data_IF_776098111446
#
_entry.id   IF_776098111446
#
_cell.length_a   1.000
_cell.length_b   1.000
_cell.length_c   1.000
_cell.angle_alpha   90.00
_cell.angle_beta   90.00
_cell.angle_gamma   90.00
#
_symmetry.space_group_name_H-M   'P 1'
#
loop_
_entity.id
_entity.type
_entity.pdbx_description
1 polymer ?
#
# COMPACT_ATOMS: atom_id res chain seq x y z
N UNK A 1 -18.08 -12.77 -13.16
CA UNK A 1 -17.75 -12.02 -13.41
C UNK A 1 -15.97 -11.88 -12.61
N UNK A 2 -15.13 -11.70 -13.49
CA UNK A 2 -13.68 -12.15 -13.03
C UNK A 2 -13.78 -10.46 -12.81
N UNK A 3 -13.16 -10.24 -11.17
CA UNK A 3 -12.91 -9.16 -11.06
C UNK A 3 -11.19 -8.81 -11.06
N UNK A 4 -11.02 -8.03 -12.25
CA UNK A 4 -9.40 -7.64 -12.40
C UNK A 4 -9.37 -6.83 -11.55
N UNK A 5 -8.22 -7.10 -10.63
CA UNK A 5 -7.79 -5.69 -10.02
C UNK A 5 -6.42 -5.32 -10.54
N UNK A 6 -7.10 -3.52 -10.49
CA UNK A 6 -5.75 -2.98 -11.36
C UNK A 6 -4.65 -2.68 -10.38
N UNK A 7 -4.11 -2.71 -10.53
CA UNK A 7 -2.71 -2.64 -10.04
C UNK A 7 -2.40 -1.67 -10.58
N UNK A 8 -1.39 -0.08 -10.74
CA UNK A 8 -1.35 0.36 -11.40
C UNK A 8 0.38 0.56 -11.16
N UNK A 9 1.18 -0.10 -11.34
CA UNK A 9 2.58 0.01 -11.27
C UNK A 9 3.05 1.33 -11.28
N UNK A 10 2.65 1.89 -10.34
CA UNK A 10 3.63 3.04 -9.78
C UNK A 10 4.92 2.98 -9.76
N UNK A 11 6.31 3.54 -10.42
CA UNK A 11 7.61 3.74 -9.94
C UNK A 11 7.27 3.33 -8.47
N UNK A 12 8.24 2.35 -7.62
CA UNK A 12 8.18 2.23 -6.02
C UNK A 12 8.89 3.14 -5.59
N UNK A 13 10.22 4.14 -6.53
CA UNK A 13 10.54 5.16 -5.72
C UNK A 13 9.34 6.47 -5.58
N UNK A 14 8.23 6.57 -5.65
CA UNK A 14 7.66 7.60 -5.66
C UNK A 14 5.90 7.06 -5.26
N UNK A 15 5.90 6.16 -4.58
CA UNK A 15 4.18 5.35 -4.44
C UNK A 15 3.97 5.16 -3.23
N UNK A 16 4.39 5.94 -2.11
CA UNK A 16 4.07 6.03 -0.85
C UNK A 16 3.77 7.48 -0.37
N UNK A 17 2.70 7.28 0.32
CA UNK A 17 1.85 8.23 0.28
C UNK A 17 1.16 9.73 1.01
N UNK A 18 1.04 9.69 2.37
CA UNK A 18 0.13 10.34 3.14
C UNK A 18 -0.85 10.64 2.14
N UNK A 19 -1.39 11.94 2.82
CA UNK A 19 -3.13 11.97 1.95
C UNK A 19 -2.98 12.35 0.61
N UNK A 20 -1.89 13.15 -0.21
CA UNK A 20 -2.25 13.47 -1.38
C UNK A 20 -1.58 11.98 -2.53
N UNK A 21 -0.83 12.07 -2.06
CA UNK A 21 -0.31 10.80 -2.35
C UNK A 21 -1.45 9.50 -2.88
N UNK A 22 -2.01 8.83 -1.51
CA UNK A 22 -3.06 7.88 -1.51
C UNK A 22 -4.18 8.67 -2.57
N UNK A 23 -4.62 9.98 -2.81
CA UNK A 23 -5.87 10.75 -3.32
C UNK A 23 -4.84 10.05 -4.85
N UNK A 24 -3.93 10.53 -5.24
CA UNK A 24 -3.49 10.73 -6.52
C UNK A 24 -3.33 9.44 -7.11
N UNK A 25 -2.80 8.22 -6.69
CA UNK A 25 -2.82 6.90 -6.94
C UNK A 25 -4.28 6.62 -7.14
N UNK A 26 -5.04 6.52 -6.17
CA UNK A 26 -6.65 5.80 -6.68
C UNK A 26 -7.26 7.40 -7.68
N UNK A 27 -6.54 7.88 -7.67
CA UNK A 27 -7.87 8.88 -9.28
C UNK A 27 -6.87 8.41 -10.37
N UNK A 28 -5.64 7.84 -10.27
CA UNK A 28 -4.85 7.76 -11.64
C UNK A 28 -5.26 6.22 -12.06
N UNK A 29 -5.59 5.63 -10.78
CA UNK A 29 -6.05 4.20 -11.14
C UNK A 29 -6.99 3.93 -11.72
N UNK A 30 -8.49 5.20 -11.62
CA UNK A 30 -9.73 4.76 -11.70
C UNK A 30 -9.39 5.07 -13.67
N UNK A 31 -8.59 5.71 -13.92
CA UNK A 31 -8.35 5.81 -15.33
C UNK A 31 -8.08 4.97 -16.57
N UNK A 32 -7.52 3.87 -15.92
CA UNK A 32 -6.74 3.09 -16.51
C UNK A 32 -7.48 1.87 -17.44
N UNK A 33 -8.65 1.58 -16.69
CA UNK A 33 -9.18 0.68 -17.40
C UNK A 33 -10.18 1.13 -18.37
N UNK A 34 -10.13 -0.16 -18.94
CA UNK A 34 -11.63 0.20 -20.58
C UNK A 34 -12.93 -0.58 -20.16
N UNK A 35 -13.42 -0.34 -21.01
CA UNK A 35 -14.61 -1.35 -20.88
C UNK A 35 -15.91 -0.75 -19.74
N UNK A 36 -17.32 -1.67 -19.47
CA UNK A 36 -17.75 -0.84 -18.79
C UNK A 36 -17.76 -0.65 -17.53
N UNK A 37 -16.67 -1.13 -16.86
CA UNK A 37 -15.85 -1.29 -15.58
C UNK A 37 -15.00 0.01 -15.18
N UNK A 38 -14.31 -0.08 -16.39
CA UNK A 38 -13.44 1.19 -16.62
C UNK A 38 -14.02 2.45 -16.15
N UNK A 39 -15.32 2.51 -17.15
CA UNK A 39 -16.38 3.97 -17.18
C UNK A 39 -17.12 3.72 -15.76
N UNK A 40 -16.98 3.28 -15.14
CA UNK A 40 -17.88 2.81 -13.91
C UNK A 40 -16.84 3.48 -12.97
N UNK A 41 -15.12 3.25 -12.77
CA UNK A 41 -14.81 3.57 -12.38
C UNK A 41 -14.06 5.01 -12.29
N UNK A 42 -13.75 5.63 -13.73
CA UNK A 42 -14.03 6.75 -14.48
C UNK A 42 -14.67 8.04 -13.77
N UNK A 43 -16.08 7.60 -14.19
CA UNK A 43 -17.14 8.35 -13.32
C UNK A 43 -17.54 8.45 -11.83
N UNK A 44 -16.44 7.86 -11.27
CA UNK A 44 -16.40 7.44 -9.46
C UNK A 44 -15.04 7.95 -9.31
N UNK A 45 -14.30 9.01 -10.16
CA UNK A 45 -12.95 8.93 -9.93
C UNK A 45 -12.73 9.65 -8.51
N UNK A 46 -13.30 10.88 -8.42
CA UNK A 46 -13.19 11.78 -7.09
C UNK A 46 -13.99 11.22 -5.98
N UNK A 47 -14.83 10.23 -5.81
CA UNK A 47 -15.00 9.26 -4.62
C UNK A 47 -13.77 8.43 -4.34
N UNK A 48 -13.05 7.69 -5.74
CA UNK A 48 -12.22 6.79 -5.22
C UNK A 48 -11.11 7.70 -4.91
N UNK A 49 -10.51 8.47 -5.70
CA UNK A 49 -9.63 9.46 -4.68
C UNK A 49 -9.71 10.20 -3.43
N UNK A 50 -10.97 10.37 -2.66
CA UNK A 50 -11.43 11.05 -1.21
C UNK A 50 -11.38 9.41 -0.69
N UNK A 51 -11.84 8.31 -1.15
CA UNK A 51 -11.97 7.17 -0.39
C UNK A 51 -10.53 6.56 0.11
N UNK A 52 -9.58 6.99 -1.23
CA UNK A 52 -8.20 6.56 -1.01
C UNK A 52 -7.18 6.99 0.13
N UNK A 53 -7.96 8.33 0.99
CA UNK A 53 -6.96 8.80 2.04
C UNK A 53 -7.96 8.45 3.37
N UNK A 54 -8.92 8.14 3.21
CA UNK A 54 -9.69 7.43 4.56
C UNK A 54 -8.94 6.72 5.79
N UNK A 55 -8.67 6.02 5.28
CA UNK A 55 -8.05 4.84 5.90
C UNK A 55 -6.96 5.21 6.63
N UNK A 56 -6.29 6.71 6.70
CA UNK A 56 -5.23 7.57 6.81
C UNK A 56 -5.94 8.72 8.23
N UNK A 57 -6.60 8.49 7.88
CA UNK A 57 -7.49 9.71 8.80
C UNK A 57 -8.32 8.94 10.19
N UNK A 58 -9.10 7.47 9.60
CA UNK A 58 -9.45 6.81 10.24
C UNK A 58 -8.69 5.69 11.51
N UNK A 59 -7.35 6.01 11.24
CA UNK A 59 -6.04 5.65 12.07
C UNK A 59 -5.79 6.14 13.29
N UNK A 60 -5.85 7.63 12.92
CA UNK A 60 -5.71 8.60 13.79
C UNK A 60 -7.10 8.57 14.73
N UNK A 61 -8.15 8.08 14.87
CA UNK A 61 -9.44 7.86 15.57
C UNK A 61 -9.66 6.80 16.32
N UNK A 62 -9.16 5.48 15.49
CA UNK A 62 -9.22 4.41 15.49
C UNK A 62 -7.94 3.32 15.35
N UNK A 63 -7.33 3.19 16.06
CA UNK A 63 -5.93 2.23 16.00
C UNK A 63 -5.75 0.85 15.68
N UNK A 64 -6.82 0.47 16.21
CA UNK A 64 -7.27 -0.74 15.61
C UNK A 64 -7.32 -1.54 14.67
N UNK A 65 -7.08 -0.56 13.28
CA UNK A 65 -6.69 -0.58 12.10
C UNK A 65 -5.62 -0.28 11.47
N UNK A 66 -4.55 0.15 12.64
CA UNK A 66 -3.15 0.91 12.27
C UNK A 66 -2.34 -0.76 11.96
N UNK A 67 -2.06 -1.41 12.38
CA UNK A 67 -1.46 -2.66 11.48
C UNK A 67 -1.51 -3.17 10.62
N UNK A 68 -3.05 -2.75 9.61
CA UNK A 68 -2.65 -2.74 8.16
C UNK A 68 -2.06 -2.03 7.33
N UNK A 69 -1.50 -0.83 7.98
CA UNK A 69 -0.60 0.05 6.70
C UNK A 69 0.54 -0.55 6.47
N UNK A 70 1.06 -1.66 6.88
CA UNK A 70 2.60 -2.01 7.06
C UNK A 70 2.71 -3.66 7.37
N UNK A 71 4.19 -4.43 7.06
CA UNK A 71 3.94 -5.31 7.49
C UNK A 71 6.10 -4.82 7.57
N UNK A 72 6.71 -5.18 9.39
CA UNK A 72 7.38 -5.23 9.12
C UNK A 72 7.97 -6.58 8.54
N UNK A 73 8.17 -6.46 7.49
CA UNK A 73 8.80 -8.05 6.74
C UNK A 73 10.11 -9.00 7.53
N UNK A 74 10.68 -7.83 7.83
CA UNK A 74 12.40 -8.29 8.50
C UNK A 74 12.06 -8.62 9.55
N UNK A 75 11.29 -8.57 10.59
CA UNK A 75 10.70 -8.87 11.82
C UNK A 75 9.99 -10.51 11.84
N UNK A 76 9.54 -10.51 10.91
CA UNK A 76 8.99 -11.87 10.35
C UNK A 76 9.74 -13.06 9.89
N UNK A 77 10.96 -12.74 9.00
CA UNK A 77 11.32 -13.64 8.47
C UNK A 77 13.03 -12.76 7.03
N UNK A 78 13.99 -13.26 7.27
CA UNK A 78 15.14 -12.91 6.49
C UNK A 78 14.50 -13.08 4.72
N UNK A 79 14.89 -11.49 4.09
CA UNK A 79 14.71 -11.88 2.61
C UNK A 79 15.14 -12.98 2.16
N UNK A 80 14.33 -13.61 0.83
CA UNK A 80 13.02 -13.55 0.34
C UNK A 80 11.80 -13.45 1.37
N UNK A 81 11.51 -13.59 1.88
CA UNK A 81 10.61 -13.89 3.17
C UNK A 81 9.58 -15.20 2.77
N UNK A 82 10.27 -16.34 2.49
CA UNK A 82 9.57 -17.08 1.47
C UNK A 82 9.17 -18.16 3.01
N UNK A 83 9.69 -17.99 4.34
CA UNK A 83 8.56 -18.43 5.35
C UNK A 83 7.80 -18.08 5.93
N UNK A 84 7.14 -17.03 5.50
CA UNK A 84 5.91 -16.13 6.42
C UNK A 84 4.49 -16.91 5.26
N UNK A 85 3.96 -17.00 6.37
CA UNK A 85 2.83 -18.21 6.22
C UNK A 85 1.88 -17.13 4.78
N UNK A 86 0.98 -17.63 4.12
CA UNK A 86 0.33 -17.11 2.90
C UNK A 86 -0.75 -17.70 3.35
N UNK A 87 -1.31 -18.12 3.88
CA UNK A 87 -2.30 -18.27 4.94
C UNK A 87 -2.68 -17.55 6.02
N UNK A 88 -4.01 -16.72 6.12
CA UNK A 88 -4.00 -15.81 7.22
C UNK A 88 -4.00 -16.70 8.47
N UNK A 89 -4.89 -17.80 8.81
CA UNK A 89 -4.96 -18.97 9.88
C UNK A 89 -3.48 -18.89 10.39
N UNK A 90 -2.92 -19.75 9.32
CA UNK A 90 -1.37 -20.28 10.07
C UNK A 90 -0.31 -18.95 9.99
N UNK A 91 -0.60 -17.66 9.64
CA UNK A 91 0.25 -16.47 10.13
C UNK A 91 -0.30 -16.11 11.41
N UNK A 92 -1.48 -16.16 11.43
CA UNK A 92 -2.05 -15.81 12.98
C UNK A 92 -1.60 -16.60 13.81
N UNK A 93 -1.49 -17.91 13.21
CA UNK A 93 -1.14 -19.22 14.72
C UNK A 93 0.14 -19.04 14.68
N UNK A 94 1.03 -18.87 14.02
CA UNK A 94 3.06 -18.90 13.93
C UNK A 94 2.94 -17.30 14.50
N UNK A 95 2.20 -16.41 14.52
CA UNK A 95 2.89 -15.36 15.42
C UNK A 95 2.39 -14.22 16.23
N UNK A 96 0.85 -14.81 16.28
CA UNK A 96 0.21 -14.39 17.71
C UNK A 96 -0.25 -12.70 16.82
N UNK A 97 -1.79 -12.54 17.47
CA UNK A 97 -2.44 -11.24 17.39
C UNK A 97 -1.33 -10.08 18.07
N UNK A 98 -0.85 -9.97 18.97
CA UNK A 98 -0.11 -9.04 19.86
C UNK A 98 0.93 -8.54 18.46
N UNK A 99 2.00 -9.75 17.86
CA UNK A 99 3.11 -9.18 17.61
C UNK A 99 2.45 -8.70 15.76
N UNK A 100 1.60 -9.50 15.71
CA UNK A 100 0.75 -8.61 13.93
C UNK A 100 0.58 -7.53 14.48
N UNK A 101 -0.84 -7.31 15.77
CA UNK A 101 -0.78 -5.39 15.88
C UNK A 101 0.29 -4.51 16.05
N UNK A 102 1.77 -5.49 16.40
CA UNK A 102 2.92 -4.41 16.45
C UNK A 102 3.64 -4.24 15.22
N UNK A 103 3.64 -5.36 14.01
CA UNK A 103 4.09 -5.57 12.93
C UNK A 103 4.07 -5.72 11.93
N UNK A 104 2.36 -5.69 11.75
CA UNK A 104 1.73 -5.29 10.72
C UNK A 104 1.12 -6.73 9.71
N UNK A 105 -0.03 -6.77 9.20
CA UNK A 105 -0.53 -7.94 8.38
C UNK A 105 -0.90 -7.02 7.03
N UNK A 106 -0.51 -6.22 6.65
CA UNK A 106 -1.51 -5.35 5.37
C UNK A 106 -1.41 -6.03 4.23
N UNK A 107 -0.66 -7.66 3.78
CA UNK A 107 -0.67 -8.34 2.52
C UNK A 107 -1.69 -8.87 2.87
N UNK A 108 -2.31 -9.60 4.06
CA UNK A 108 -3.90 -10.56 4.01
C UNK A 108 -4.76 -9.25 4.36
N UNK A 109 -4.72 -8.24 4.96
CA UNK A 109 -5.58 -6.95 4.67
C UNK A 109 -6.11 -6.89 3.12
N UNK A 110 -5.35 -6.77 2.31
CA UNK A 110 -5.50 -6.36 0.92
C UNK A 110 -6.28 -7.62 0.37
N UNK A 111 -5.64 -8.77 0.68
CA UNK A 111 -6.30 -9.78 -0.17
C UNK A 111 -7.98 -10.05 0.54
N UNK A 112 -8.13 -9.54 1.83
CA UNK A 112 -9.85 -9.77 2.57
C UNK A 112 -10.02 -8.65 1.82
N UNK A 113 -9.64 -7.05 1.20
CA UNK A 113 -10.61 -6.66 1.18
C UNK A 113 -10.89 -6.98 -0.79
N UNK A 114 -9.84 -7.97 -1.32
CA UNK A 114 -10.59 -8.26 -2.67
C UNK A 114 -11.55 -9.13 -2.54
N UNK A 115 -11.05 -9.84 -1.53
CA UNK A 115 -12.44 -10.60 -1.52
C UNK A 115 -14.06 -10.02 -1.14
N UNK A 116 -13.55 -8.86 -0.04
CA UNK A 116 -14.84 -8.03 0.01
C UNK A 116 -15.56 -7.57 -1.22
N UNK A 117 -14.55 -6.81 -1.85
CA UNK A 117 -15.08 -5.96 -3.09
C UNK A 117 -15.73 -6.97 -3.88
N UNK A 118 -15.38 -8.16 -4.26
CA UNK A 118 -16.17 -9.46 -5.04
C UNK A 118 -17.20 -9.70 -4.25
N UNK A 119 -17.40 -10.06 -3.43
CA UNK A 119 -19.05 -10.41 -2.94
C UNK A 119 -19.48 -9.33 -2.82
N UNK A 120 -19.46 -7.67 -2.77
CA UNK A 120 -20.10 -6.62 -2.59
C UNK A 120 -20.74 -6.29 -4.01
N UNK A 121 -19.70 -6.64 -5.07
CA UNK A 121 -20.12 -6.19 -6.81
C UNK A 121 -20.75 -7.69 -7.22
N UNK A 122 -20.87 -9.07 -6.73
CA UNK A 122 -21.83 -9.80 -6.73
C UNK A 122 -23.11 -9.83 -6.56
N UNK A 123 -23.31 -8.55 -5.10
CA UNK A 123 -24.26 -8.54 -4.45
C UNK A 123 -24.93 -6.73 -4.94
N UNK A 124 -24.74 -6.40 -6.46
CA UNK A 124 -24.61 -5.44 -6.53
C UNK A 124 -24.65 -4.20 -5.43
N UNK A 125 -23.75 -4.37 -4.29
CA UNK A 125 -23.56 -2.89 -3.28
C UNK A 125 -22.65 -2.30 -3.85
N UNK A 126 -22.90 -1.59 -4.84
CA UNK A 126 -21.50 -0.92 -5.84
C UNK A 126 -20.86 0.42 -5.13
N UNK A 127 -21.79 1.07 -4.09
CA UNK A 127 -21.51 2.13 -3.10
C UNK A 127 -20.15 1.75 -2.18
N UNK A 128 -20.50 0.50 -1.50
CA UNK A 128 -19.84 0.07 -1.07
C UNK A 128 -18.34 -0.98 -1.37
N UNK A 129 -18.60 -1.08 -2.37
CA UNK A 129 -17.48 -1.65 -3.46
C UNK A 129 -16.87 -0.87 -3.56
N UNK A 130 -17.32 0.43 -4.10
CA UNK A 130 -16.41 1.34 -4.64
C UNK A 130 -15.66 2.19 -3.20
N UNK A 131 -16.23 2.37 -2.32
CA UNK A 131 -15.51 2.53 -0.63
C UNK A 131 -14.58 1.81 0.01
N UNK A 132 -14.75 0.25 -0.37
CA UNK A 132 -13.65 -0.79 -0.19
C UNK A 132 -12.39 -0.47 -1.17
N UNK A 133 -12.59 -0.67 -2.81
CA UNK A 133 -11.97 0.14 -4.05
C UNK A 133 -10.78 1.26 -3.47
N UNK A 134 -11.01 2.18 -2.72
CA UNK A 134 -10.42 3.28 -2.05
C UNK A 134 -9.50 3.17 -1.34
N UNK A 135 -9.90 1.88 -0.18
CA UNK A 135 -9.16 1.04 0.69
C UNK A 135 -8.49 0.70 0.26
N UNK A 136 -9.08 -0.26 -0.81
CA UNK A 136 -7.95 -1.39 -1.56
C UNK A 136 -6.96 -0.62 -1.97
N UNK A 137 -6.94 0.31 -2.90
CA UNK A 137 -5.68 1.22 -3.62
C UNK A 137 -5.13 2.04 -2.36
N UNK A 138 -5.63 2.55 -1.31
CA UNK A 138 -4.50 2.86 -0.30
C UNK A 138 -3.67 1.84 0.53
N UNK A 139 -3.91 0.48 0.60
CA UNK A 139 -3.33 -0.65 1.43
C UNK A 139 -1.95 -1.18 0.02
N UNK A 140 -2.54 -0.99 -0.75
CA UNK A 140 -1.36 -1.57 -1.99
C UNK A 140 -0.12 -0.27 -2.27
N UNK A 141 -1.05 1.05 -1.68
CA UNK A 141 0.23 2.20 -2.25
C UNK A 141 1.18 2.02 -1.03
N UNK A 142 0.37 1.76 0.24
CA UNK A 142 1.21 1.63 1.21
C UNK A 142 2.39 0.41 1.24
N UNK A 143 2.27 -0.52 1.03
CA UNK A 143 3.51 -1.92 0.69
C UNK A 143 3.83 -1.63 -0.46
N UNK A 144 4.29 -0.17 -1.22
CA UNK A 144 4.94 -0.21 -2.71
C UNK A 144 5.58 1.08 -1.69
N UNK A 145 5.72 1.26 -0.25
CA UNK A 145 6.85 2.45 0.22
C UNK A 145 7.84 1.49 0.94
N UNK A 146 8.62 1.43 0.64
CA UNK A 146 9.52 0.70 1.19
C UNK A 146 10.13 0.90 2.64
N UNK A 147 9.51 2.05 3.13
CA UNK A 147 9.52 2.23 4.53
C UNK A 147 8.51 1.75 5.66
N UNK A 148 7.23 0.89 4.48
CA UNK A 148 6.09 0.24 4.96
C UNK A 148 6.58 -1.36 5.21
N UNK A 149 7.43 -1.53 4.83
CA UNK A 149 7.84 -3.19 5.05
C UNK A 149 8.60 -3.45 5.49
N UNK A 150 9.45 -2.73 6.70
CA UNK A 150 10.89 -2.90 7.45
C UNK A 150 10.54 -2.28 8.76
N UNK A 151 11.04 -3.25 9.78
CA UNK A 151 11.18 -2.53 11.43
C UNK A 151 11.68 -1.30 11.59
N UNK A 152 12.87 -0.91 10.77
CA UNK A 152 13.73 0.60 10.50
C UNK A 152 13.04 1.75 9.87
N UNK A 153 11.68 1.65 9.99
CA UNK A 153 10.62 2.78 9.19
C UNK A 153 10.62 4.15 9.36
N UNK A 154 11.39 4.58 10.52
CA UNK A 154 11.68 5.67 10.85
C UNK A 154 13.15 6.62 10.47
N UNK A 155 14.24 5.26 10.27
CA UNK A 155 15.79 5.50 10.50
C UNK A 155 16.03 5.73 11.66
N UNK A 156 15.32 4.94 12.83
CA UNK A 156 15.91 5.25 14.52
C UNK A 156 17.28 4.74 14.53
N UNK A 157 17.18 3.34 13.59
CA UNK A 157 18.61 2.79 14.03
C UNK A 157 19.63 2.75 12.95
N UNK A 158 19.23 3.87 12.20
CA UNK A 158 20.28 4.38 11.34
C UNK A 158 20.59 5.73 11.62
N UNK A 159 20.04 6.23 12.21
CA UNK A 159 20.10 7.46 12.49
C UNK A 159 19.66 9.00 11.42
N UNK A 160 18.70 8.10 10.54
CA UNK A 160 18.22 8.88 9.60
C UNK A 160 16.57 9.42 10.49
N UNK A 161 16.42 9.78 11.51
CA UNK A 161 15.40 9.98 12.72
C UNK A 161 14.09 10.77 11.45
N UNK A 162 12.81 10.46 11.17
CA UNK A 162 12.19 11.93 10.59
C UNK A 162 11.82 11.00 8.59
N UNK A 163 12.78 10.16 8.63
CA UNK A 163 12.89 9.84 7.19
C UNK A 163 11.97 9.45 6.88
N UNK A 164 10.70 8.76 6.93
CA UNK A 164 9.70 8.24 6.75
C UNK A 164 8.57 9.34 6.60
N UNK A 165 8.82 10.56 7.23
CA UNK A 165 7.62 12.04 7.01
C UNK A 165 8.35 12.59 6.19
N UNK A 166 9.51 12.61 5.95
CA UNK A 166 10.13 13.43 4.74
C UNK A 166 10.36 12.81 3.54
N UNK A 167 10.26 11.43 3.54
CA UNK A 167 10.06 10.47 2.22
C UNK A 167 8.52 10.15 1.31
N UNK A 168 7.53 9.70 2.58
CA UNK A 168 6.12 9.36 2.44
C UNK A 168 5.48 10.62 1.76
N UNK A 169 6.22 12.47 2.60
CA UNK A 169 4.81 13.49 3.18
C UNK A 169 6.19 14.46 1.92
N UNK A 170 7.08 14.98 2.40
CA UNK A 170 7.43 15.66 1.45
C UNK A 170 7.79 15.84 -0.02
N UNK A 171 8.56 14.86 -0.35
CA UNK A 171 9.40 14.58 -1.14
C UNK A 171 7.53 14.46 -2.56
N UNK A 172 6.88 13.27 -1.75
CA UNK A 172 5.69 13.19 -2.56
C UNK A 172 4.91 14.35 -2.63
N UNK A 173 4.59 15.28 -1.52
CA UNK A 173 3.65 16.84 -1.86
C UNK A 173 4.79 17.17 -3.33
N UNK A 174 6.22 17.14 -3.10
CA UNK A 174 6.85 18.23 -4.17
C UNK A 174 7.10 18.03 -5.36
N UNK A 175 6.75 16.34 -5.43
CA UNK A 175 6.95 15.49 -7.00
C UNK A 175 5.68 15.10 -7.27
N UNK A 176 4.20 15.01 -6.71
CA UNK A 176 3.01 15.00 -7.15
C UNK A 176 2.76 15.00 -8.48
N UNK A 177 3.17 15.88 -9.41
CA UNK A 177 2.58 15.59 -10.63
C UNK A 177 3.56 15.22 -11.54
N UNK A 178 4.65 14.17 -10.79
CA UNK A 178 5.66 13.29 -11.72
C UNK A 178 5.05 11.75 -11.44
N UNK A 179 4.13 11.46 -10.32
CA UNK A 179 3.36 10.56 -10.26
C UNK A 179 2.42 10.50 -11.01
N UNK A 180 2.83 9.33 -12.57
CA UNK A 180 2.15 9.13 -13.67
C UNK A 180 2.07 7.61 -13.47
N UNK A 181 0.81 6.78 -13.58
CA UNK A 181 0.90 5.61 -14.48
C UNK A 181 2.19 5.01 -15.41
N UNK A 182 2.56 4.01 -14.79
CA UNK A 182 3.45 3.56 -15.79
C UNK A 182 3.23 1.37 -15.56
N UNK A 183 4.05 1.10 -17.13
CA UNK A 183 3.57 -0.20 -17.18
C UNK A 183 2.17 -0.99 -17.71
N UNK A 184 2.21 -2.02 -18.11
CA UNK A 184 0.68 -2.53 -18.59
C UNK A 184 -0.28 -3.17 -17.80
N UNK A 185 -1.44 -3.01 -17.45
CA UNK A 185 -2.61 -3.25 -16.70
C UNK A 185 -2.78 -4.90 -17.00
N UNK A 186 -2.29 -5.86 -15.65
CA UNK A 186 -2.09 -7.10 -15.39
C UNK A 186 -3.63 -7.94 -14.34
N UNK A 187 -3.78 -8.80 -15.20
CA UNK A 187 -4.99 -9.43 -14.11
C UNK A 187 -4.09 -10.33 -12.75
N UNK A 188 -4.79 -10.01 -11.85
CA UNK A 188 -4.53 -10.54 -10.56
C UNK A 188 -5.56 -11.73 -10.19
N UNK A 189 -4.59 -12.83 -10.23
CA UNK A 189 -5.74 -13.87 -10.03
C UNK A 189 -5.15 -14.86 -8.21
N UNK A 190 -4.28 -14.06 -7.75
CA UNK A 190 -4.09 -14.57 -6.49
C UNK A 190 -3.19 -13.09 -5.37
N UNK A 191 -4.03 -12.26 -4.73
CA UNK A 191 -3.87 -11.09 -4.60
C UNK A 191 -2.77 -11.14 -3.55
N UNK A 192 -2.81 -11.99 -2.37
CA UNK A 192 -1.45 -12.65 -1.16
C UNK A 192 -0.38 -12.46 -2.04
N UNK A 193 -0.01 -13.75 -3.22
CA UNK A 193 1.12 -13.72 -3.39
C UNK A 193 1.41 -12.73 -4.30
N UNK A 194 0.96 -11.83 -4.87
CA UNK A 194 1.25 -10.46 -5.36
C UNK A 194 1.60 -9.51 -4.57
N UNK A 195 0.37 -9.68 -3.27
CA UNK A 195 1.21 -8.47 -2.70
C UNK A 195 2.50 -8.67 -1.56
N UNK A 196 3.02 -9.99 -1.91
CA UNK A 196 4.21 -10.10 -1.12
C UNK A 196 5.30 -10.33 -2.32
N UNK A 197 4.56 -10.00 -3.34
CA UNK A 197 5.79 -9.50 -4.69
C UNK A 197 5.97 -8.28 -4.46
N UNK A 198 4.87 -7.59 -4.16
CA UNK A 198 5.06 -5.61 -4.07
C UNK A 198 5.96 -5.72 -2.97
N UNK A 199 6.28 -6.31 -1.51
CA UNK A 199 6.56 -6.32 -0.50
C UNK A 199 8.38 -6.64 -0.45
N UNK A 200 8.74 -7.86 -1.35
CA UNK A 200 9.86 -8.02 -1.76
C UNK A 200 10.13 -6.88 -2.45
N UNK A 201 9.74 -6.41 -3.64
CA UNK A 201 10.68 -5.03 -4.52
C UNK A 201 10.78 -3.95 -3.37
N UNK A 202 9.52 -3.51 -2.81
CA UNK A 202 9.51 -2.09 -1.85
C UNK A 202 10.91 -2.26 -0.88
N UNK A 203 10.68 -3.77 0.30
CA UNK A 203 12.06 -3.93 0.45
C UNK A 203 13.74 -3.47 0.01
N UNK A 204 13.75 -4.38 -1.38
CA UNK A 204 14.79 -4.20 -1.75
C UNK A 204 15.10 -2.81 -1.92
N UNK A 205 14.83 -1.41 -1.67
CA UNK A 205 15.00 0.12 -2.06
C UNK A 205 15.06 0.82 -0.63
N UNK A 206 14.69 0.32 0.58
CA UNK A 206 15.00 0.88 2.11
C UNK A 206 16.46 1.26 2.35
N UNK A 207 16.96 0.42 1.66
CA UNK A 207 18.65 0.73 2.22
C UNK A 207 18.87 1.85 0.92
N UNK A 208 18.61 2.11 -0.14
CA UNK A 208 18.61 3.30 -0.89
C UNK A 208 18.36 4.73 -0.53
N UNK A 209 17.22 4.03 0.24
CA UNK A 209 16.20 5.60 1.03
C UNK A 209 17.01 6.08 2.06
N UNK A 210 17.55 5.21 3.05
CA UNK A 210 18.35 5.81 3.83
C UNK A 210 19.33 6.66 3.87
N UNK A 211 20.42 5.41 2.41
CA UNK A 211 21.38 6.21 2.32
C UNK A 211 21.68 7.65 1.66
N UNK A 212 20.36 7.60 0.50
CA UNK A 212 19.96 9.05 0.20
C UNK A 212 19.24 10.47 1.14
N UNK A 213 18.86 9.87 2.16
CA UNK A 213 18.22 11.18 3.29
C UNK A 213 19.76 11.16 4.04
N UNK A 214 20.96 9.76 3.90
CA UNK A 214 21.55 10.57 4.89
C UNK A 214 22.53 11.09 3.92
N UNK A 215 23.05 11.01 2.64
CA UNK A 215 23.65 11.88 2.34
C UNK A 215 23.00 13.45 2.07
N UNK A 216 21.47 13.53 1.86
CA UNK A 216 20.93 14.56 1.58
C UNK A 216 21.15 15.43 2.76
N UNK A 217 20.57 14.81 4.17
CA UNK A 217 21.04 15.87 5.59
C UNK A 217 22.45 16.37 5.59
N UNK A 218 23.65 15.86 4.91
CA UNK A 218 25.17 16.06 5.16
C UNK A 218 25.16 17.36 4.68
N UNK A 219 24.12 18.01 3.61
CA UNK A 219 24.79 19.10 2.62
C UNK A 219 24.06 20.11 3.00
N UNK A 220 22.97 19.71 4.33
CA UNK A 220 22.17 20.93 4.81
C UNK A 220 22.81 21.29 6.17
N UNK A 221 23.73 20.65 6.75
CA UNK A 221 24.92 21.17 7.94
C UNK A 221 25.77 21.64 7.59
#
# INVERSE_FOLDING_TARGET
IWLTILVVTISPILSGGGYEGHRRVNFLASQQLKGKFGQFLMRNADELKIYGAVPDYQKGMDRSRYHHHFIDADYYDTYPFDNIPRGREDFYNKYGEDNIKKMGDAPWFIDKLCDRIIYLMKNDRFEEALYNMGELGHYIADIHQPLHVIVNYDGRKTGNNGVHFRWEVRLVNDYIRRIVPSGAIEKISDPISYAFQIVKESFSYHQEILDADSKARKVLT
#
